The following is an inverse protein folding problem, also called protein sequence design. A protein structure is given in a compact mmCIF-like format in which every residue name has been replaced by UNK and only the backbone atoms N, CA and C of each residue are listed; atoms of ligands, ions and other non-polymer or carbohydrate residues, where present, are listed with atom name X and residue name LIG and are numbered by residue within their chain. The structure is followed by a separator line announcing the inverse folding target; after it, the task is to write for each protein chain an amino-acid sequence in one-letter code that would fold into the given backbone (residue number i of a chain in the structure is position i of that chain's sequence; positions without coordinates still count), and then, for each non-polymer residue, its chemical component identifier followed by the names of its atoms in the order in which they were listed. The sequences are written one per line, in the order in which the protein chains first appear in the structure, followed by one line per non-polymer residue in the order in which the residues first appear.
data_IF_960356736351
#
_entry.id   IF_960356736351
#
_cell.length_a   1.000
_cell.length_b   1.000
_cell.length_c   1.000
_cell.angle_alpha   90.00
_cell.angle_beta   90.00
_cell.angle_gamma   90.00
#
_symmetry.space_group_name_H-M   'P 1'
#
loop_
_entity.id
_entity.type
_entity.pdbx_description
1 polymer ?
#
# COMPACT_ATOMS: atom_id res chain seq x y z
N UNK A 1 24.72 21.18 -36.68
CA UNK A 1 23.33 21.33 -36.07
C UNK A 1 22.62 20.15 -36.39
N UNK A 2 22.37 19.37 -37.06
CA UNK A 2 21.47 18.07 -36.92
C UNK A 2 21.91 16.62 -36.17
N UNK A 3 23.32 17.05 -35.73
CA UNK A 3 24.06 16.00 -34.79
C UNK A 3 23.59 16.33 -33.42
N UNK A 4 23.22 17.74 -33.14
CA UNK A 4 23.44 18.56 -31.67
C UNK A 4 21.69 18.08 -31.46
N UNK A 5 20.66 18.24 -32.43
CA UNK A 5 19.47 18.20 -32.01
C UNK A 5 19.05 17.02 -32.16
N UNK A 6 19.66 15.69 -32.39
CA UNK A 6 19.35 14.57 -32.40
C UNK A 6 19.99 13.98 -30.83
N UNK A 7 20.96 14.73 -30.26
CA UNK A 7 21.76 14.09 -29.18
C UNK A 7 20.55 14.79 -28.16
N UNK A 8 19.88 15.96 -28.27
CA UNK A 8 19.21 16.44 -26.92
C UNK A 8 17.68 15.58 -26.83
N UNK A 9 17.71 15.39 -28.94
CA UNK A 9 15.89 14.41 -28.69
C UNK A 9 16.45 13.19 -28.18
N UNK A 10 17.43 12.61 -27.63
CA UNK A 10 18.01 10.91 -27.14
C UNK A 10 17.88 11.22 -25.93
N UNK A 11 18.62 12.43 -25.49
CA UNK A 11 18.78 13.03 -23.70
C UNK A 11 17.03 13.30 -23.15
N UNK A 12 15.94 14.06 -23.72
CA UNK A 12 14.78 14.12 -23.82
C UNK A 12 14.07 12.66 -23.53
N UNK A 13 14.53 11.77 -24.14
CA UNK A 13 13.70 10.03 -23.38
C UNK A 13 13.76 9.38 -22.20
N UNK A 14 15.26 10.01 -21.94
CA UNK A 14 15.66 9.38 -20.08
C UNK A 14 15.29 10.54 -19.40
N UNK A 15 14.62 11.54 -19.37
CA UNK A 15 13.63 12.71 -17.96
C UNK A 15 12.76 12.55 -17.89
N UNK A 16 11.73 11.52 -18.95
CA UNK A 16 10.41 11.03 -19.33
C UNK A 16 10.01 10.12 -17.64
N UNK A 17 10.81 9.46 -16.98
CA UNK A 17 10.80 7.84 -16.75
C UNK A 17 10.84 8.57 -15.02
N UNK A 18 10.40 9.56 -14.53
CA UNK A 18 10.00 9.88 -13.20
C UNK A 18 8.00 10.00 -12.72
N UNK A 19 7.46 9.13 -13.44
CA UNK A 19 6.30 9.03 -13.10
C UNK A 19 6.22 8.33 -11.89
N UNK A 20 5.93 8.88 -10.55
CA UNK A 20 5.62 8.55 -9.43
C UNK A 20 5.67 6.84 -9.49
N UNK A 21 6.71 6.38 -8.38
CA UNK A 21 6.55 5.34 -7.46
C UNK A 21 5.58 4.94 -6.84
N UNK A 22 4.18 4.49 -7.29
CA UNK A 22 3.06 3.98 -6.04
C UNK A 22 3.52 3.02 -5.65
N UNK A 23 3.09 2.39 -4.20
CA UNK A 23 3.70 1.09 -3.96
C UNK A 23 3.43 0.27 -5.15
N UNK A 24 3.92 -0.98 -5.37
CA UNK A 24 4.09 -1.89 -6.46
C UNK A 24 3.34 -2.86 -5.83
N UNK A 25 2.33 -2.71 -4.84
CA UNK A 25 1.42 -3.64 -4.34
C UNK A 25 0.09 -4.45 -5.23
N UNK A 26 -0.09 -5.67 -5.59
CA UNK A 26 -0.84 -5.86 -6.15
C UNK A 26 -2.07 -6.07 -5.14
N UNK A 27 -3.10 -5.92 -4.75
CA UNK A 27 -4.51 -6.16 -3.99
C UNK A 27 -4.62 -7.22 -3.78
N UNK A 28 -5.31 -7.97 -2.88
CA UNK A 28 -5.94 -9.40 -2.88
C UNK A 28 -7.33 -8.89 -3.43
N UNK A 29 -7.94 -10.38 -3.80
CA UNK A 29 -9.36 -10.22 -4.30
C UNK A 29 -10.27 -10.88 -3.63
N UNK A 30 -11.80 -10.85 -3.87
CA UNK A 30 -12.59 -11.72 -3.21
C UNK A 30 -12.29 -12.90 -3.06
N UNK A 31 -11.56 -14.06 -3.59
CA UNK A 31 -11.20 -15.31 -3.36
C UNK A 31 -10.52 -15.59 -2.56
N UNK A 32 -8.99 -14.42 -2.42
CA UNK A 32 -8.13 -14.41 -1.31
C UNK A 32 -8.26 -13.90 -0.41
N UNK A 33 -9.08 -12.97 -0.21
CA UNK A 33 -9.27 -12.44 0.96
C UNK A 33 -11.07 -12.35 0.86
N UNK A 34 -11.76 -13.08 1.24
CA UNK A 34 -13.13 -12.84 1.03
C UNK A 34 -13.82 -12.01 2.70
N UNK A 35 -14.80 -11.18 2.30
CA UNK A 35 -15.39 -10.40 2.98
C UNK A 35 -16.73 -11.22 3.30
N UNK A 36 -17.22 -12.42 4.22
CA UNK A 36 -18.79 -12.40 4.11
C UNK A 36 -19.59 -11.70 4.33
N UNK A 37 -19.09 -11.35 6.05
CA UNK A 37 -19.67 -10.17 6.91
C UNK A 37 -20.03 -8.63 6.46
N UNK A 38 -19.79 -8.52 5.21
CA UNK A 38 -19.38 -7.15 4.49
C UNK A 38 -19.44 -6.04 5.62
N UNK A 39 -18.39 -6.37 6.51
CA UNK A 39 -18.00 -5.44 7.15
C UNK A 39 -16.40 -4.85 6.91
N UNK A 40 -15.78 -5.46 5.97
CA UNK A 40 -14.37 -4.81 5.48
C UNK A 40 -13.48 -6.27 6.36
N UNK A 41 -12.32 -5.93 5.36
CA UNK A 41 -11.34 -6.93 5.54
C UNK A 41 -9.99 -6.77 5.84
N UNK A 42 -8.82 -7.07 6.45
CA UNK A 42 -7.70 -7.20 6.49
C UNK A 42 -6.88 -8.59 6.18
N UNK A 43 -6.37 -8.93 4.64
CA UNK A 43 -5.53 -10.10 4.80
C UNK A 43 -3.86 -9.31 3.87
N UNK A 44 -3.17 -10.47 4.93
CA UNK A 44 -3.44 -10.69 6.17
C UNK A 44 -3.17 -9.56 7.52
N UNK A 45 -4.15 -9.63 8.44
CA UNK A 45 -3.99 -9.76 9.77
C UNK A 45 -3.05 -9.02 10.60
N UNK A 46 -2.11 -9.94 9.88
CA UNK A 46 -0.34 -10.42 10.86
C UNK A 46 0.73 -9.74 9.79
N UNK A 47 1.39 -8.89 9.99
CA UNK A 47 3.09 -9.40 9.57
C UNK A 47 3.64 -10.46 9.68
N UNK A 48 4.42 -11.01 8.86
CA UNK A 48 5.13 -12.11 9.03
C UNK A 48 6.64 -11.94 9.91
N UNK A 49 7.26 -12.52 10.23
CA UNK A 49 8.42 -12.36 11.02
C UNK A 49 9.46 -11.95 10.12
N UNK A 50 9.77 -10.38 10.12
CA UNK A 50 11.41 -9.82 9.25
C UNK A 50 12.32 -10.84 10.28
N UNK A 51 13.58 -10.86 9.11
CA UNK A 51 15.03 -11.49 9.53
C UNK A 51 16.47 -10.21 9.89
N UNK A 52 16.96 -10.17 10.80
CA UNK A 52 17.81 -9.14 10.57
C UNK A 52 18.68 -9.09 9.11
N UNK A 53 19.18 -7.73 8.66
CA UNK A 53 19.68 -7.53 7.29
C UNK A 53 19.55 -8.48 6.29
N UNK A 54 17.76 -8.93 5.97
CA UNK A 54 17.12 -9.68 5.21
C UNK A 54 16.52 -8.50 4.74
N UNK A 55 15.73 -8.38 3.11
CA UNK A 55 14.82 -7.83 2.55
C UNK A 55 13.79 -8.41 3.10
N UNK A 56 12.95 -7.43 3.68
CA UNK A 56 11.41 -7.56 3.90
C UNK A 56 10.79 -7.59 3.07
N UNK A 57 9.68 -8.07 2.47
CA UNK A 57 8.64 -7.50 1.65
C UNK A 57 7.10 -7.96 1.66
N UNK A 58 6.24 -7.65 2.27
CA UNK A 58 4.93 -7.79 2.55
C UNK A 58 3.98 -6.99 2.02
N UNK A 59 3.11 -7.50 0.97
CA UNK A 59 1.36 -6.48 0.68
C UNK A 59 0.70 -7.25 1.65
N UNK A 60 -0.14 -5.91 2.42
CA UNK A 60 -1.11 -6.18 3.28
C UNK A 60 -2.30 -5.55 2.51
N UNK A 61 -3.29 -6.54 1.99
CA UNK A 61 -4.82 -5.97 1.45
C UNK A 61 -6.00 -5.60 2.39
N UNK A 62 -6.47 -4.09 2.08
CA UNK A 62 -7.47 -3.49 2.80
C UNK A 62 -8.73 -3.63 1.89
N UNK A 63 -9.58 -4.03 2.50
CA UNK A 63 -11.04 -3.71 2.20
C UNK A 63 -12.21 -3.24 3.21
N UNK A 64 -12.32 -1.45 2.97
CA UNK A 64 -13.23 -1.31 3.58
C UNK A 64 -14.72 -1.35 3.83
N UNK A 65 -15.16 -1.44 4.69
CA UNK A 65 -16.40 -1.49 4.87
C UNK A 65 -17.78 -0.47 4.42
N UNK A 66 -18.54 -1.02 3.64
CA UNK A 66 -19.70 -0.09 3.01
C UNK A 66 -20.49 0.73 3.83
N UNK A 67 -20.05 -0.07 5.80
CA UNK A 67 -21.00 0.92 6.64
C UNK A 67 -20.71 0.74 7.89
N UNK A 68 -20.57 1.70 8.67
CA UNK A 68 -20.36 1.38 10.01
C UNK A 68 -21.92 1.72 10.89
N UNK A 69 -21.67 0.85 12.41
CA UNK A 69 -22.81 1.17 13.13
C UNK A 69 -22.33 2.29 13.90
N UNK A 70 -23.10 3.30 13.76
CA UNK A 70 -22.67 4.71 14.57
C UNK A 70 -24.42 4.78 15.47
N UNK A 71 -24.03 5.21 17.01
CA UNK A 71 -25.65 4.98 17.61
C UNK A 71 -26.18 4.37 17.49
N UNK A 72 -26.38 3.18 16.87
CA UNK A 72 -27.48 2.14 16.41
C UNK A 72 -27.68 2.88 15.02
N UNK A 73 -27.11 3.30 14.24
CA UNK A 73 -27.65 3.98 12.36
C UNK A 73 -26.39 3.38 11.85
N UNK A 74 -27.06 2.38 10.63
CA UNK A 74 -25.79 2.21 9.62
C UNK A 74 -25.39 3.68 8.63
N UNK A 75 -24.45 3.83 8.88
CA UNK A 75 -24.17 4.96 8.73
C UNK A 75 -22.96 4.22 7.35
N UNK A 76 -23.00 4.92 6.17
CA UNK A 76 -22.43 4.85 4.73
C UNK A 76 -20.91 5.28 4.91
N UNK A 77 -19.99 4.63 4.96
CA UNK A 77 -18.72 4.80 4.77
C UNK A 77 -18.14 5.53 3.48
N UNK A 78 -17.25 6.75 3.14
CA UNK A 78 -16.99 7.23 2.11
C UNK A 78 -15.64 6.49 1.96
N UNK A 79 -14.77 6.61 3.03
CA UNK A 79 -13.54 6.00 2.89
C UNK A 79 -12.99 5.93 3.98
N UNK A 80 -11.82 5.03 4.20
CA UNK A 80 -10.94 4.91 5.38
C UNK A 80 -9.89 5.72 5.38
N UNK A 81 -9.19 6.45 6.10
CA UNK A 81 -7.86 7.05 5.87
C UNK A 81 -6.89 6.14 6.36
N UNK A 82 -5.76 5.50 5.90
CA UNK A 82 -4.66 5.39 6.52
C UNK A 82 -3.69 6.17 7.09
N UNK A 83 -4.13 6.70 8.48
CA UNK A 83 -2.76 8.06 9.10
C UNK A 83 -1.93 7.90 9.66
N UNK A 84 -1.34 6.45 10.10
CA UNK A 84 0.12 6.44 9.95
C UNK A 84 0.06 4.93 10.41
N UNK A 85 0.94 4.09 10.10
CA UNK A 85 0.96 2.64 10.64
C UNK A 85 2.64 2.85 11.82
N UNK A 86 2.46 2.73 13.10
CA UNK A 86 3.34 3.06 13.63
C UNK A 86 4.29 1.53 14.31
N UNK A 87 4.98 1.33 15.36
CA UNK A 87 5.79 1.08 15.74
C UNK A 87 5.80 -0.64 14.37
N UNK A 88 6.49 0.23 13.45
CA UNK A 88 7.67 -0.42 12.52
C UNK A 88 8.93 -0.62 13.02
N UNK A 89 9.90 -1.75 12.89
CA UNK A 89 10.90 -2.07 13.09
C UNK A 89 12.21 -1.34 12.83
N UNK A 90 13.13 -0.46 12.95
CA UNK A 90 13.94 0.39 12.30
C UNK A 90 14.08 -0.46 10.92
N UNK A 91 14.06 0.93 9.80
CA UNK A 91 14.52 -0.04 8.51
C UNK A 91 13.06 -0.05 7.65
N UNK A 92 12.42 -0.76 7.99
CA UNK A 92 11.08 -1.11 7.26
C UNK A 92 9.78 0.19 7.59
N UNK A 93 9.74 0.48 6.23
CA UNK A 93 8.86 1.28 5.68
C UNK A 93 7.41 1.19 5.03
N UNK A 94 6.54 1.45 4.50
CA UNK A 94 5.09 1.18 4.58
C UNK A 94 4.76 2.44 3.33
N UNK A 95 3.81 1.53 2.10
CA UNK A 95 3.23 2.75 1.33
C UNK A 95 1.83 1.87 1.09
N UNK A 96 0.99 2.53 0.29
CA UNK A 96 -0.10 2.01 0.12
C UNK A 96 -0.22 2.36 -1.48
N UNK A 97 -1.17 2.06 -2.32
CA UNK A 97 -1.24 1.61 -3.85
C UNK A 97 -2.31 3.25 -3.94
N UNK A 98 -2.82 3.75 -2.86
CA UNK A 98 -3.71 5.24 -2.69
C UNK A 98 -2.50 6.50 -2.35
N UNK A 99 -2.69 7.22 -3.30
CA UNK A 99 -1.26 8.76 -3.01
C UNK A 99 -2.24 9.70 -2.17
N UNK A 100 -3.49 9.27 -1.68
CA UNK A 100 -4.18 9.92 -0.24
C UNK A 100 -4.18 9.07 0.76
N UNK A 101 -4.11 8.09 0.79
CA UNK A 101 -4.35 7.01 1.50
C UNK A 101 -5.69 6.22 1.80
N UNK A 102 -6.36 6.65 1.25
CA UNK A 102 -7.92 6.41 1.08
C UNK A 102 -8.26 5.45 0.52
N UNK A 103 -9.25 4.25 1.28
CA UNK A 103 -9.34 3.22 0.91
C UNK A 103 -10.89 2.90 0.79
N UNK A 104 -11.85 2.44 -0.23
CA UNK A 104 -13.07 3.22 -0.94
C UNK A 104 -13.98 1.46 -0.42
N UNK A 105 -14.88 1.99 -0.04
CA UNK A 105 -15.52 0.51 -0.14
C UNK A 105 -15.62 -0.53 -1.48
N UNK A 106 -15.81 -1.59 -1.33
CA UNK A 106 -16.09 -2.51 -2.12
C UNK A 106 -14.72 -2.23 -3.57
N UNK A 107 -13.60 -1.74 -2.95
CA UNK A 107 -12.45 -1.67 -3.91
C UNK A 107 -11.38 -2.49 -2.88
N UNK A 108 -10.91 -3.45 -3.41
CA UNK A 108 -9.36 -3.76 -2.89
C UNK A 108 -8.16 -3.15 -2.78
N UNK A 109 -7.64 -2.11 -1.75
CA UNK A 109 -6.64 -1.31 -1.68
C UNK A 109 -5.85 -2.43 -1.49
N UNK A 110 -3.81 -2.05 -0.87
CA UNK A 110 -3.23 -2.38 -0.69
C UNK A 110 -2.46 -1.32 0.40
N UNK A 111 -1.19 -2.23 1.19
CA UNK A 111 0.07 -1.41 1.56
C UNK A 111 0.55 -2.71 1.62
N UNK A 112 2.16 -2.01 0.90
CA UNK A 112 3.56 -2.56 0.89
C UNK A 112 4.14 -2.38 2.38
N UNK A 113 4.81 -3.50 2.79
CA UNK A 113 5.40 -3.32 4.07
C UNK A 113 6.78 -3.78 3.53
N UNK A 114 7.80 -2.82 3.38
CA UNK A 114 9.59 -3.02 2.68
C UNK A 114 10.57 -2.74 3.62
N UNK A 115 11.68 -2.95 3.39
CA UNK A 115 13.01 -2.51 3.72
C UNK A 115 13.64 -3.37 4.26
N UNK A 116 14.74 -2.92 4.45
CA UNK A 116 16.33 -4.00 5.68
C UNK A 116 15.57 -3.84 6.57
N UNK A 117 15.34 -4.50 7.96
CA UNK A 117 15.52 -4.70 9.40
C UNK A 117 16.93 -4.38 9.79
N UNK A 118 17.05 -3.46 10.40
CA UNK A 118 18.35 -2.60 10.82
C UNK A 118 18.72 -3.56 12.45
N UNK A 119 17.62 -4.00 13.13
CA UNK A 119 17.46 -4.79 14.66
C UNK A 119 16.75 -5.89 14.69
N UNK A 120 16.54 -6.37 15.73
CA UNK A 120 16.21 -7.32 16.19
C UNK A 120 14.55 -6.93 17.40
N UNK A 121 13.92 -7.46 17.41
CA UNK A 121 13.09 -7.21 18.50
C UNK A 121 11.25 -7.48 18.15
N UNK A 122 10.67 -7.27 19.29
CA UNK A 122 9.38 -7.33 18.73
C UNK A 122 8.61 -5.76 18.63
N UNK A 123 7.58 -5.45 17.70
CA UNK A 123 7.11 -4.23 17.15
C UNK A 123 5.86 -4.85 16.66
#
# INVERSE_FOLDING_TARGET
MKKILRFLMFMWMFLGLQAGLLAQCTPADSTSCPDPENNGQVCPDTLNTGYLGQEYNQTVSILAPPQVLAQGLYVPVKYVHLADVENLPPGITWKSNDTTDNFYPHVYSCVLFSGVCSDTGTY
#
